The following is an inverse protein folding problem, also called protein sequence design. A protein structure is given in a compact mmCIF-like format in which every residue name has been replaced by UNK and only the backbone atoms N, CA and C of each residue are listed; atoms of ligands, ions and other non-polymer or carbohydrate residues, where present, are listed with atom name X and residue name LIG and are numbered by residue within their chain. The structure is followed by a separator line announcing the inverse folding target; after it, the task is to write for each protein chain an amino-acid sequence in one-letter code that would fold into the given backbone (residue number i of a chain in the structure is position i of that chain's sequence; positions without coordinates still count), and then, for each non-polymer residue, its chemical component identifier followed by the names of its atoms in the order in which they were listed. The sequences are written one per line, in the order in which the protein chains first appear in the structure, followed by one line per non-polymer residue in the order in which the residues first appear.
data_IF_728373780160
#
_entry.id   IF_728373780160
#
_cell.length_a   1.000
_cell.length_b   1.000
_cell.length_c   1.000
_cell.angle_alpha   90.00
_cell.angle_beta   90.00
_cell.angle_gamma   90.00
#
_symmetry.space_group_name_H-M   'P 1'
#
loop_
_entity.id
_entity.type
_entity.pdbx_description
1 polymer ?
#
# COMPACT_ATOMS: atom_id res chain seq x y z
N UNK A 1 2.26 -21.19 23.76
CA UNK A 1 3.03 -20.46 24.84
C UNK A 1 2.76 -18.38 23.84
N UNK A 2 1.64 -18.66 24.55
CA UNK A 2 1.34 -16.72 24.41
C UNK A 2 2.41 -15.53 25.06
N UNK A 3 3.35 -14.98 24.08
CA UNK A 3 3.89 -13.39 23.93
C UNK A 3 3.24 -12.37 25.17
N UNK A 4 3.61 -13.19 26.48
CA UNK A 4 3.34 -12.11 27.70
C UNK A 4 4.31 -10.82 27.95
N UNK A 5 5.48 -10.70 27.36
CA UNK A 5 6.56 -9.32 27.03
C UNK A 5 6.10 -8.98 26.52
N UNK A 6 5.59 -7.38 26.57
CA UNK A 6 5.28 -6.13 25.84
C UNK A 6 6.29 -5.75 24.93
N UNK A 7 7.38 -6.75 24.59
CA UNK A 7 8.22 -6.78 23.53
C UNK A 7 7.87 -6.33 22.36
N UNK A 8 8.20 -5.28 21.61
CA UNK A 8 7.85 -5.17 20.38
C UNK A 8 7.63 -6.30 19.29
N UNK A 9 6.64 -6.57 18.53
CA UNK A 9 6.29 -7.28 17.33
C UNK A 9 6.51 -6.79 16.41
N UNK A 10 6.36 -5.65 15.84
CA UNK A 10 6.12 -4.33 14.47
C UNK A 10 6.99 -3.43 14.69
N UNK A 11 7.71 -3.27 13.70
CA UNK A 11 8.71 -2.32 14.04
C UNK A 11 8.11 -1.10 13.33
N UNK A 12 8.08 0.55 13.21
CA UNK A 12 7.32 1.20 12.43
C UNK A 12 8.88 1.73 12.30
N UNK A 13 8.81 2.38 11.34
CA UNK A 13 10.38 3.40 10.68
C UNK A 13 9.75 4.15 9.74
N UNK A 14 10.37 5.87 9.98
CA UNK A 14 9.93 6.62 8.68
C UNK A 14 10.81 7.37 8.28
N UNK A 15 11.24 7.97 7.19
CA UNK A 15 12.81 8.72 7.02
C UNK A 15 12.55 10.10 7.84
N UNK A 16 11.41 10.63 7.97
CA UNK A 16 11.23 12.08 8.74
C UNK A 16 10.50 11.93 9.65
N UNK A 17 10.39 12.81 10.70
CA UNK A 17 9.89 13.32 11.80
C UNK A 17 7.89 13.49 10.94
N UNK A 18 7.97 14.12 10.10
CA UNK A 18 7.00 14.84 8.92
C UNK A 18 6.34 13.44 8.93
N UNK A 19 7.06 12.63 8.32
CA UNK A 19 5.77 11.44 8.11
C UNK A 19 5.23 11.02 9.06
N UNK A 20 5.47 10.91 10.74
CA UNK A 20 4.37 10.62 11.31
C UNK A 20 3.00 11.06 11.39
N UNK A 21 2.62 12.01 11.01
CA UNK A 21 1.16 12.40 10.77
C UNK A 21 0.15 11.56 9.33
N UNK A 22 1.35 10.87 8.50
CA UNK A 22 0.48 9.24 7.87
C UNK A 22 1.04 8.18 8.63
N UNK A 23 2.30 7.85 9.46
CA UNK A 23 2.37 6.55 9.60
C UNK A 23 2.01 6.59 11.21
N UNK A 24 1.44 7.75 12.21
CA UNK A 24 0.61 7.23 13.03
C UNK A 24 -0.65 6.04 12.73
N UNK A 25 -1.35 6.42 11.68
CA UNK A 25 -2.59 5.21 11.17
C UNK A 25 -2.56 3.95 11.75
N UNK A 26 -0.70 3.87 11.65
CA UNK A 26 -0.14 2.67 11.31
C UNK A 26 -0.25 1.83 12.92
N UNK A 27 0.23 2.85 13.89
CA UNK A 27 0.43 2.60 15.13
C UNK A 27 -0.86 2.63 15.94
N UNK A 28 -1.83 3.63 16.00
CA UNK A 28 -3.09 3.25 15.99
C UNK A 28 -4.05 2.23 15.93
N UNK A 29 -3.85 1.60 14.62
CA UNK A 29 -4.11 0.03 14.30
C UNK A 29 -3.65 -0.89 14.84
N UNK A 30 -2.53 -0.73 15.12
CA UNK A 30 -1.45 -1.96 15.77
C UNK A 30 -1.82 -1.60 17.17
N UNK A 31 -2.06 -0.69 17.69
CA UNK A 31 -2.35 -0.48 19.25
C UNK A 31 -4.15 -1.38 19.46
N UNK A 32 -5.10 -1.04 18.60
CA UNK A 32 -6.24 -1.55 18.34
C UNK A 32 -6.31 -3.11 18.07
N UNK A 33 -5.50 -3.60 17.51
CA UNK A 33 -5.19 -5.23 17.47
C UNK A 33 -4.26 -5.46 18.86
N UNK A 34 -3.90 -4.58 19.62
CA UNK A 34 -2.81 -5.13 20.88
C UNK A 34 -1.82 -5.74 20.49
N UNK A 35 -1.31 -5.12 19.13
CA UNK A 35 0.28 -5.55 18.95
C UNK A 35 0.81 -4.97 19.33
N UNK A 36 2.47 -5.21 20.11
CA UNK A 36 3.20 -4.07 20.69
C UNK A 36 4.02 -4.17 19.42
N UNK A 37 3.90 -2.55 18.95
CA UNK A 37 5.45 -2.18 18.32
C UNK A 37 6.17 -1.16 18.89
N UNK A 38 7.21 -0.51 18.45
CA UNK A 38 8.14 0.32 18.57
C UNK A 38 7.95 1.20 17.30
N UNK A 39 8.40 2.48 17.15
CA UNK A 39 8.76 3.27 16.33
C UNK A 39 9.94 4.13 16.27
N UNK A 40 10.53 4.16 15.28
CA UNK A 40 12.05 4.72 15.01
C UNK A 40 11.50 6.00 13.87
N UNK A 41 12.64 6.52 13.70
CA UNK A 41 12.81 7.79 12.68
C UNK A 41 14.69 7.26 12.22
N UNK A 42 14.45 7.15 10.74
CA UNK A 42 15.55 6.63 10.45
C UNK A 42 15.67 6.69 8.96
N UNK A 43 16.46 7.38 8.24
CA UNK A 43 17.04 7.77 6.92
C UNK A 43 17.81 7.56 6.34
N UNK A 44 16.83 6.79 5.07
CA UNK A 44 17.82 6.14 4.09
C UNK A 44 19.11 6.91 3.63
N UNK A 45 18.83 8.24 3.77
CA UNK A 45 19.73 9.30 2.58
C UNK A 45 20.61 9.64 3.72
N UNK A 46 20.26 9.97 4.70
CA UNK A 46 20.86 10.85 6.05
C UNK A 46 21.64 10.31 6.67
N UNK A 47 21.36 8.91 7.18
CA UNK A 47 21.74 8.07 8.10
C UNK A 47 21.52 6.72 8.04
N UNK A 48 22.35 6.09 6.04
CA UNK A 48 21.98 4.98 6.02
C UNK A 48 22.44 3.98 6.65
N UNK A 49 23.75 4.03 7.74
CA UNK A 49 24.58 3.10 8.68
C UNK A 49 23.57 2.68 9.84
N UNK A 50 22.73 3.79 10.59
CA UNK A 50 21.43 3.74 11.07
C UNK A 50 20.62 2.79 11.01
N UNK A 51 19.65 2.68 9.35
CA UNK A 51 19.04 2.08 9.32
C UNK A 51 19.23 0.65 8.54
N UNK A 52 20.84 0.33 7.92
CA UNK A 52 21.15 -0.89 8.11
C UNK A 52 21.63 -1.61 9.44
N UNK A 53 22.10 -0.99 10.23
CA UNK A 53 22.10 -1.43 11.48
C UNK A 53 20.50 -2.00 12.57
N UNK A 54 19.64 -1.04 12.35
CA UNK A 54 18.11 -1.07 12.74
C UNK A 54 17.79 -2.60 11.98
N UNK A 55 17.89 -2.47 10.71
CA UNK A 55 17.44 -3.70 10.12
C UNK A 55 18.39 -5.31 10.56
N UNK A 56 19.20 -5.25 10.32
CA UNK A 56 20.00 -6.65 10.64
C UNK A 56 19.96 -6.65 12.36
N UNK A 57 19.53 -5.51 12.90
CA UNK A 57 19.42 -6.70 14.67
C UNK A 57 18.23 -6.71 14.57
N UNK A 58 16.82 -6.56 14.34
CA UNK A 58 15.52 -6.21 14.18
C UNK A 58 15.18 -7.89 14.60
N UNK A 59 15.65 -8.60 13.10
CA UNK A 59 14.91 -10.16 14.12
C UNK A 59 15.52 -10.47 15.41
N UNK A 60 16.86 -10.11 15.95
CA UNK A 60 17.32 -10.59 17.39
C UNK A 60 16.51 -9.99 18.40
N UNK A 61 15.87 -8.60 18.08
CA UNK A 61 15.22 -7.52 18.69
C UNK A 61 13.89 -8.06 19.25
N UNK A 62 13.23 -9.48 18.78
CA UNK A 62 12.16 -10.13 18.39
C UNK A 62 10.92 -9.47 17.44
N UNK A 63 11.38 -8.84 16.55
CA UNK A 63 10.61 -8.00 15.70
C UNK A 63 10.03 -9.09 14.56
N UNK A 64 8.86 -9.08 14.03
CA UNK A 64 8.50 -10.13 13.00
C UNK A 64 8.29 -9.49 11.98
N UNK A 65 7.60 -7.97 12.04
CA UNK A 65 7.49 -7.22 11.22
C UNK A 65 7.68 -5.75 10.63
N UNK A 66 8.22 -4.97 9.80
CA UNK A 66 8.52 -3.96 9.30
C UNK A 66 7.98 -2.97 8.87
N UNK A 67 7.22 -2.20 8.72
CA UNK A 67 6.38 -1.26 8.15
C UNK A 67 7.41 -0.22 8.04
N UNK A 68 7.83 0.65 6.85
CA UNK A 68 8.42 1.76 6.38
C UNK A 68 7.65 2.38 5.87
N UNK A 69 7.72 3.87 6.40
CA UNK A 69 7.11 5.12 5.61
C UNK A 69 8.58 5.76 4.97
N UNK A 70 8.26 6.01 4.11
CA UNK A 70 9.01 7.28 3.30
C UNK A 70 7.99 8.07 2.09
N UNK A 71 7.91 9.35 1.51
CA UNK A 71 7.53 9.68 0.92
C UNK A 71 8.71 10.80 -0.41
N UNK A 72 9.12 10.90 -1.29
CA UNK A 72 9.48 11.68 -2.50
C UNK A 72 10.22 10.19 -3.17
N UNK A 73 11.41 10.15 -3.49
CA UNK A 73 12.45 8.82 -3.54
C UNK A 73 12.16 8.00 -2.56
N UNK A 74 11.06 7.22 -2.31
CA UNK A 74 11.18 6.66 -0.59
C UNK A 74 12.22 4.91 -0.88
N UNK A 75 13.30 5.41 -0.45
CA UNK A 75 14.18 4.56 -0.43
C UNK A 75 14.08 3.39 0.99
N UNK A 76 13.88 4.08 1.86
CA UNK A 76 13.62 3.11 3.20
C UNK A 76 13.08 1.75 3.56
N UNK A 77 12.30 1.88 2.77
CA UNK A 77 11.45 0.47 2.56
C UNK A 77 12.79 -0.80 1.92
N UNK A 78 12.74 -0.39 0.38
CA UNK A 78 13.89 -1.29 -0.27
C UNK A 78 15.33 -1.15 0.74
N UNK A 79 16.18 -0.36 1.54
CA UNK A 79 17.27 -0.42 2.08
C UNK A 79 16.91 -1.03 3.16
N UNK A 80 15.79 -1.11 3.92
CA UNK A 80 15.25 -2.05 5.34
C UNK A 80 15.05 -3.49 5.14
N UNK A 81 14.69 -3.96 3.54
CA UNK A 81 14.75 -5.15 3.16
C UNK A 81 15.67 -5.86 2.59
N UNK A 82 16.42 -5.38 1.61
CA UNK A 82 18.04 -5.59 1.82
C UNK A 82 18.96 -5.74 2.88
N UNK A 83 18.55 -5.44 4.11
CA UNK A 83 19.48 -5.68 5.09
C UNK A 83 18.83 -7.00 6.31
N UNK A 84 17.81 -7.02 6.14
CA UNK A 84 16.71 -8.23 6.99
C UNK A 84 16.12 -9.70 5.98
N UNK A 85 15.55 -10.35 6.94
CA UNK A 85 14.87 -11.81 6.23
C UNK A 85 13.45 -11.49 7.04
N UNK A 86 12.95 -10.09 7.51
CA UNK A 86 12.01 -9.93 7.89
C UNK A 86 10.85 -9.13 6.66
N UNK A 87 9.43 -9.55 6.66
CA UNK A 87 8.89 -9.14 5.97
C UNK A 87 8.77 -7.48 6.32
N UNK A 88 8.88 -6.87 5.18
CA UNK A 88 9.07 -5.12 5.20
C UNK A 88 7.61 -4.74 4.26
N UNK A 89 6.91 -4.14 4.74
CA UNK A 89 5.88 -3.55 4.12
C UNK A 89 5.75 -1.96 3.86
N UNK A 90 5.66 -1.61 2.75
CA UNK A 90 6.36 -0.29 2.63
C UNK A 90 4.66 0.74 2.80
N UNK A 91 4.98 1.80 2.89
CA UNK A 91 3.64 2.72 3.17
C UNK A 91 4.54 3.89 2.15
N UNK A 92 3.93 4.43 0.70
CA UNK A 92 4.14 5.65 0.09
C UNK A 92 3.94 6.66 0.90
N UNK A 93 4.54 7.77 1.31
CA UNK A 93 4.26 9.11 2.56
C UNK A 93 3.92 9.94 0.98
N UNK A 94 2.44 10.47 0.68
CA UNK A 94 2.71 12.11 -0.40
C UNK A 94 2.96 13.26 0.87
N UNK A 95 4.19 13.65 0.05
CA UNK A 95 5.15 14.52 0.20
C UNK A 95 5.58 15.62 -0.40
N UNK A 96 5.11 15.03 -1.56
CA UNK A 96 5.73 15.77 -2.33
C UNK A 96 4.50 16.72 -3.85
N UNK A 97 4.61 17.45 -4.86
CA UNK A 97 3.30 17.69 -5.65
C UNK A 97 2.72 16.27 -6.37
N UNK A 98 3.36 15.55 -6.47
CA UNK A 98 3.13 14.46 -7.42
C UNK A 98 2.49 13.45 -6.12
N UNK A 99 1.65 14.09 -5.28
CA UNK A 99 0.49 13.28 -4.53
C UNK A 99 1.06 11.66 -4.13
N UNK A 100 2.54 11.55 -4.21
CA UNK A 100 2.81 10.43 -3.55
C UNK A 100 2.61 9.06 -4.70
N UNK A 101 2.62 9.38 -6.33
CA UNK A 101 3.10 8.77 -7.32
C UNK A 101 4.60 8.51 -6.88
N UNK A 102 5.43 9.29 -6.73
CA UNK A 102 6.92 9.20 -6.95
C UNK A 102 7.43 8.15 -5.65
N UNK A 103 6.84 8.14 -4.45
CA UNK A 103 7.01 7.40 -3.25
C UNK A 103 6.50 5.99 -4.08
N UNK A 104 4.96 6.02 -4.39
CA UNK A 104 4.62 4.79 -4.61
C UNK A 104 5.60 3.73 -5.45
N UNK A 105 6.07 4.37 -6.64
CA UNK A 105 6.99 3.45 -7.49
C UNK A 105 8.07 3.35 -7.60
N UNK A 106 8.28 4.30 -6.46
CA UNK A 106 10.32 4.36 -5.54
C UNK A 106 10.42 3.02 -4.99
N UNK A 107 8.75 2.45 -3.98
CA UNK A 107 8.75 1.73 -2.86
C UNK A 107 8.51 0.25 -3.63
N UNK A 108 7.50 0.33 -4.73
CA UNK A 108 6.53 -0.86 -5.23
C UNK A 108 7.84 -1.66 -6.63
N UNK A 109 8.59 -0.64 -7.09
CA UNK A 109 9.60 -1.69 -8.13
C UNK A 109 10.57 -1.59 -7.54
N UNK A 110 10.65 -3.04 -7.27
CA UNK A 110 11.92 -3.80 -6.61
C UNK A 110 11.95 -4.53 -7.69
N UNK A 111 13.39 -5.22 -7.78
CA UNK A 111 14.15 -5.80 -8.68
C UNK A 111 13.85 -7.22 -7.73
N UNK A 112 13.49 -8.72 -8.32
CA UNK A 112 13.19 -9.55 -7.88
C UNK A 112 14.68 -10.02 -6.99
N UNK A 113 14.33 -10.57 -5.96
CA UNK A 113 14.98 -11.06 -5.03
C UNK A 113 14.82 -10.17 -3.60
N UNK A 114 14.90 -8.87 -2.94
CA UNK A 114 14.21 -8.07 -2.49
C UNK A 114 13.15 -7.45 -2.28
N UNK A 115 12.00 -8.36 -1.68
CA UNK A 115 10.78 -7.83 -1.99
C UNK A 115 10.22 -6.58 -0.43
N UNK A 116 9.14 -6.01 -1.03
CA UNK A 116 8.79 -4.62 -0.18
C UNK A 116 7.04 -5.33 -0.52
N UNK A 117 6.26 -5.64 0.12
CA UNK A 117 5.05 -5.64 0.03
C UNK A 117 4.09 -4.13 0.49
N UNK A 118 4.24 -3.29 -0.70
CA UNK A 118 3.64 -1.97 -0.84
C UNK A 118 2.21 -2.10 -0.37
N UNK A 119 1.84 -1.30 0.50
CA UNK A 119 0.26 -1.06 0.09
C UNK A 119 -0.28 0.33 -0.59
N UNK A 120 -1.58 0.84 -0.18
CA UNK A 120 -1.74 2.60 -0.60
C UNK A 120 -1.15 3.62 -0.35
N UNK A 121 -1.05 4.52 -0.90
CA UNK A 121 -0.32 5.64 -0.47
C UNK A 121 -1.33 6.43 0.51
N UNK A 122 -0.17 6.99 1.53
CA UNK A 122 -1.25 7.78 2.64
C UNK A 122 -1.17 6.93 3.94
N UNK A 123 -2.24 7.93 4.34
CA UNK A 123 -2.68 7.21 5.76
C UNK A 123 -3.62 6.00 5.62
N UNK A 124 -4.43 5.73 4.36
CA UNK A 124 -5.02 4.71 4.26
C UNK A 124 -3.85 3.53 3.85
N UNK A 125 -2.95 3.49 3.45
CA UNK A 125 -1.78 3.22 3.33
C UNK A 125 -1.04 2.32 4.81
N UNK A 126 -0.36 3.38 5.44
CA UNK A 126 -0.17 3.50 6.68
C UNK A 126 -1.33 2.40 7.54
N UNK A 127 -2.82 2.48 8.35
CA UNK A 127 -3.85 1.46 8.50
C UNK A 127 -3.77 0.37 7.61
N UNK A 128 -3.56 0.21 6.27
CA UNK A 128 -3.87 -0.98 5.76
C UNK A 128 -2.52 -2.03 6.01
N UNK A 129 -1.43 -1.36 6.46
CA UNK A 129 0.29 -1.62 6.45
C UNK A 129 -0.08 -2.86 7.90
N UNK A 130 -0.55 -1.93 8.85
CA UNK A 130 -0.86 -2.44 10.26
C UNK A 130 -1.79 -3.73 10.52
N UNK A 131 -2.33 -3.60 9.21
CA UNK A 131 -3.81 -4.32 9.00
C UNK A 131 -3.03 -5.87 8.79
N UNK A 132 -1.95 -5.53 7.52
CA UNK A 132 -1.68 -7.20 6.80
C UNK A 132 -0.39 -7.44 7.72
N UNK A 133 0.55 -6.50 8.72
CA UNK A 133 1.45 -7.16 9.28
C UNK A 133 0.57 -7.93 10.80
N UNK A 134 -0.96 -7.44 10.87
CA UNK A 134 -1.22 -8.29 11.97
C UNK A 134 -1.87 -9.65 11.56
N UNK A 135 -2.24 -9.70 10.01
CA UNK A 135 -2.28 -10.82 9.43
C UNK A 135 -1.44 -11.59 9.10
N UNK A 136 -0.23 -11.25 8.79
CA UNK A 136 1.40 -11.82 9.01
C UNK A 136 1.47 -12.63 10.27
N UNK A 137 1.05 -11.77 11.80
CA UNK A 137 1.33 -12.32 12.80
C UNK A 137 0.05 -13.36 13.13
N UNK A 138 -1.19 -13.24 12.80
CA UNK A 138 -2.30 -14.33 12.40
C UNK A 138 -1.88 -15.47 12.40
N UNK A 139 -1.14 -15.50 11.33
CA UNK A 139 -0.94 -17.20 11.57
C UNK A 139 0.05 -17.78 12.44
N UNK A 140 0.40 -17.29 13.27
CA UNK A 140 0.88 -17.97 14.46
C UNK A 140 -0.20 -17.53 15.89
N UNK A 141 -0.76 -16.65 15.61
CA UNK A 141 -1.20 -16.27 16.89
C UNK A 141 -2.80 -16.14 16.74
N UNK A 142 -3.64 -16.99 17.85
CA UNK A 142 -5.06 -16.94 17.45
C UNK A 142 -5.55 -15.55 18.10
N UNK A 143 -5.53 -15.24 18.98
CA UNK A 143 -5.58 -14.05 19.67
C UNK A 143 -5.81 -12.77 18.54
N UNK A 144 -4.84 -12.93 17.59
CA UNK A 144 -4.87 -11.48 17.13
C UNK A 144 -5.38 -11.84 15.42
N UNK A 145 -5.56 -13.07 15.08
CA UNK A 145 -6.60 -13.89 14.16
C UNK A 145 -8.02 -13.04 14.93
N UNK A 146 -8.55 -13.72 16.02
CA UNK A 146 -9.73 -13.68 16.36
C UNK A 146 -10.21 -11.98 16.30
N UNK A 147 -8.86 -11.18 16.66
CA UNK A 147 -9.30 -9.59 16.62
C UNK A 147 -9.66 -8.90 15.29
N UNK A 148 -8.89 -10.28 14.41
CA UNK A 148 -9.03 -9.41 12.72
C UNK A 148 -10.42 -9.44 12.61
N UNK A 149 -10.95 -11.15 12.36
CA UNK A 149 -12.43 -11.39 12.68
C UNK A 149 -13.57 -11.00 12.96
N UNK A 150 -13.05 -10.49 14.25
CA UNK A 150 -14.05 -9.49 14.63
C UNK A 150 -14.51 -8.24 13.79
N UNK A 151 -13.14 -7.58 13.72
CA UNK A 151 -13.02 -6.42 12.82
C UNK A 151 -13.63 -6.40 11.64
N UNK A 152 -13.65 -7.14 10.89
CA UNK A 152 -13.98 -7.58 9.42
C UNK A 152 -15.48 -7.87 9.53
N UNK A 153 -16.27 -8.87 10.65
CA UNK A 153 -17.32 -9.16 11.16
C UNK A 153 -18.32 -7.94 11.84
N UNK A 154 -17.59 -6.80 12.30
CA UNK A 154 -18.31 -5.09 12.15
C UNK A 154 -17.91 -3.98 11.01
N UNK A 155 -17.04 -5.08 9.75
CA UNK A 155 -17.06 -4.30 8.58
C UNK A 155 -17.97 -4.62 7.23
N UNK A 156 -18.52 -6.20 7.46
CA UNK A 156 -19.63 -6.51 6.50
C UNK A 156 -20.63 -7.23 7.03
N UNK A 157 -22.04 -6.80 5.92
CA UNK A 157 -22.39 -5.11 5.53
C UNK A 157 -24.10 -5.40 5.75
N UNK A 158 -24.47 -4.26 5.32
CA UNK A 158 -26.08 -4.23 4.96
C UNK A 158 -25.76 -4.65 3.59
N UNK A 159 -25.61 -6.38 4.11
CA UNK A 159 -26.33 -6.76 2.31
C UNK A 159 -28.16 -6.51 2.13
N UNK A 160 -28.49 -5.37 2.27
CA UNK A 160 -29.41 -5.10 1.82
C UNK A 160 -30.09 -3.85 0.76
N UNK A 161 -29.81 -4.60 -0.38
CA UNK A 161 -30.77 -3.83 -2.04
C UNK A 161 -29.94 -2.26 -2.29
N UNK A 162 -28.73 -2.65 -3.30
CA UNK A 162 -29.17 -1.85 -4.33
C UNK A 162 -29.47 -2.93 -6.09
N UNK A 163 -30.44 -3.22 -5.22
CA UNK A 163 -31.10 -3.82 -7.07
C UNK A 163 -31.86 -2.42 -7.27
N UNK A 164 -30.89 -1.42 -7.77
CA UNK A 164 -30.89 -0.89 -9.00
C UNK A 164 -30.05 -1.46 -9.86
N UNK A 165 -30.94 -2.39 -10.60
CA UNK A 165 -29.92 -2.70 -11.74
C UNK A 165 -30.22 -1.37 -12.35
N UNK A 166 -28.56 -0.90 -12.53
CA UNK A 166 -29.24 0.61 -13.78
C UNK A 166 -29.88 0.17 -14.71
N UNK A 167 -30.81 1.27 -14.45
CA UNK A 167 -31.95 0.95 -15.83
C UNK A 167 -31.38 1.44 -16.89
N UNK A 168 -31.32 -0.08 -17.52
CA UNK A 168 -31.36 0.35 -18.85
C UNK A 168 -32.04 1.25 -19.42
N UNK A 169 -31.29 2.37 -20.31
CA UNK A 169 -31.88 3.71 -20.82
C UNK A 169 -33.16 2.90 -21.71
N UNK A 170 -34.70 3.32 -21.31
CA UNK A 170 -35.67 3.08 -22.44
C UNK A 170 -35.15 3.30 -23.33
N UNK A 171 -35.79 2.25 -24.40
CA UNK A 171 -35.11 1.94 -25.83
C UNK A 171 -36.21 3.12 -26.24
N UNK A 172 -36.09 5.15 -26.53
CA UNK A 172 -36.76 5.34 -27.07
C UNK A 172 -35.75 6.84 -27.61
N UNK A 173 -34.10 6.33 -28.12
CA UNK A 173 -33.60 7.16 -28.51
C UNK A 173 -32.04 6.65 -29.29
N UNK A 174 -32.59 5.35 -30.24
CA UNK A 174 -32.14 5.09 -31.54
C UNK A 174 -31.59 5.95 -31.98
N UNK A 175 -30.59 6.73 -31.07
CA UNK A 175 -29.40 7.68 -32.24
C UNK A 175 -28.67 6.46 -33.10
N UNK A 176 -28.89 5.81 -34.32
CA UNK A 176 -27.58 4.87 -34.88
C UNK A 176 -26.73 5.38 -34.82
N UNK A 177 -25.99 4.95 -33.74
CA UNK A 177 -24.29 4.32 -33.62
C UNK A 177 -24.15 4.06 -35.48
N UNK A 178 -23.34 4.72 -36.46
CA UNK A 178 -22.73 4.45 -37.29
C UNK A 178 -21.95 3.23 -37.33
N UNK A 179 -22.41 2.19 -37.73
CA UNK A 179 -22.11 1.00 -37.78
C UNK A 179 -20.35 1.48 -38.14
N UNK A 180 -19.43 1.87 -37.62
CA UNK A 180 -17.94 1.36 -38.01
C UNK A 180 -18.00 -0.31 -38.83
N UNK A 181 -18.01 -0.03 -39.95
CA UNK A 181 -17.78 -2.02 -40.25
C UNK A 181 -16.22 -1.99 -40.26
N UNK A 182 -15.44 -3.21 -39.41
CA UNK A 182 -14.68 -3.61 -39.49
C UNK A 182 -14.05 -3.74 -40.48
N UNK A 183 -13.76 -2.96 -41.69
CA UNK A 183 -13.10 -2.96 -42.60
C UNK A 183 -12.51 -1.74 -43.08
N UNK A 184 -12.15 -1.14 -42.04
CA UNK A 184 -11.51 0.43 -42.14
C UNK A 184 -9.68 0.64 -41.42
N UNK A 185 -9.95 -0.38 -40.57
CA UNK A 185 -8.49 -0.51 -39.91
C UNK A 185 -7.55 -1.24 -40.81
N UNK A 186 -6.20 -0.28 -41.33
CA UNK A 186 -4.98 -0.94 -42.17
C UNK A 186 -4.27 -1.06 -40.86
N UNK A 187 -2.95 -1.90 -41.10
CA UNK A 187 -2.41 -2.00 -39.60
C UNK A 187 -0.74 -0.55 -39.77
N UNK A 188 -1.00 0.17 -41.34
CA UNK A 188 0.17 0.96 -41.82
C UNK A 188 -0.15 2.34 -41.46
N UNK A 189 -0.91 2.64 -40.92
CA UNK A 189 -0.74 4.17 -39.79
C UNK A 189 -0.30 5.13 -40.75
N UNK A 190 -1.03 5.39 -42.04
CA UNK A 190 -1.18 6.55 -42.84
C UNK A 190 -2.42 7.01 -42.74
N UNK A 191 -2.67 8.22 -42.72
CA UNK A 191 -4.08 8.89 -43.16
C UNK A 191 -4.15 9.35 -44.48
N UNK A 192 -5.28 9.19 -45.37
CA UNK A 192 -5.06 10.01 -46.60
C UNK A 192 -5.82 11.24 -46.28
N UNK A 193 -5.59 12.00 -45.78
CA UNK A 193 -5.99 13.52 -46.04
C UNK A 193 -6.56 13.99 -47.52
N UNK A 194 -8.19 13.66 -47.33
CA UNK A 194 -9.03 14.09 -48.45
C UNK A 194 -9.14 15.56 -48.49
N UNK A 195 -8.94 16.38 -49.31
CA UNK A 195 -9.07 17.67 -49.52
C UNK A 195 -10.51 17.91 -49.53
N UNK A 196 -11.14 18.80 -48.77
CA UNK A 196 -12.54 19.62 -48.51
C UNK A 196 -12.08 21.30 -49.27
N UNK A 197 -12.72 21.56 -50.51
CA UNK A 197 -12.83 22.74 -50.82
C UNK A 197 -14.35 22.76 -50.45
N UNK A 198 -14.61 24.32 -49.59
CA UNK A 198 -15.54 24.88 -49.65
C UNK A 198 -16.37 25.46 -50.16
N UNK A 199 -17.66 25.45 -50.33
CA UNK A 199 -18.81 26.01 -50.76
C UNK A 199 -19.90 26.07 -50.00
#
# INVERSE_FOLDING_TARGET
MAARDGRPQVGIVMGSDSDWETMEGAAERLAAFEIPYEVQVVSAHRSPKAVMQYAQTARRRGLFVIIAGAGGAAHLGGVVAAYTTLPVIGVPVASTPLQGLDALLATVQMPGGVPVATVAIGRPGAENAAVLAAQILALRSRPIRARLERRRSRRSPPGRSSSSRPRRPTASARTRCPTMRLRDWSPSGVARQGSRSWC
#
